data_IF_650095111170
#
_entry.id   IF_650095111170
#
_cell.length_a   1.000
_cell.length_b   1.000
_cell.length_c   1.000
_cell.angle_alpha   90.00
_cell.angle_beta   90.00
_cell.angle_gamma   90.00
#
_symmetry.space_group_name_H-M   'P 1'
#
loop_
_entity.id
_entity.type
_entity.pdbx_description
1 polymer ?
#
# COMPACT_ATOMS: atom_id res chain seq x y z
N UNK A 1 15.54 -13.55 23.17
CA UNK A 1 13.95 -13.85 22.25
C UNK A 1 13.59 -12.37 22.05
N UNK A 2 13.61 -11.46 21.31
CA UNK A 2 13.02 -10.47 22.08
C UNK A 2 11.20 -10.50 21.58
N UNK A 3 10.91 -9.68 22.12
CA UNK A 3 9.01 -9.29 22.68
C UNK A 3 8.52 -8.43 21.17
N UNK A 4 9.61 -8.22 20.76
CA UNK A 4 8.99 -7.10 19.20
C UNK A 4 8.37 -8.22 17.95
N UNK A 5 9.11 -9.45 17.87
CA UNK A 5 8.95 -10.60 16.86
C UNK A 5 7.25 -10.99 17.08
N UNK A 6 6.62 -11.10 18.58
CA UNK A 6 5.43 -12.48 18.77
C UNK A 6 4.79 -11.03 18.36
N UNK A 7 4.71 -9.58 18.94
CA UNK A 7 3.53 -8.71 18.68
C UNK A 7 3.38 -8.43 16.97
N UNK A 8 3.88 -8.82 16.12
CA UNK A 8 4.00 -8.77 14.48
C UNK A 8 3.20 -9.84 13.85
N UNK A 9 2.53 -10.66 14.71
CA UNK A 9 1.65 -12.00 14.01
C UNK A 9 0.47 -11.46 14.50
N UNK A 10 -0.18 -11.06 15.55
CA UNK A 10 -0.99 -10.61 16.35
C UNK A 10 -2.07 -9.19 15.77
N UNK A 11 -1.34 -8.15 14.92
CA UNK A 11 -1.73 -7.14 14.18
C UNK A 11 -1.85 -7.57 12.85
N UNK A 12 -1.49 -8.39 12.09
CA UNK A 12 -2.27 -8.86 11.02
C UNK A 12 -3.57 -9.32 11.08
N UNK A 13 -3.92 -9.87 12.33
CA UNK A 13 -5.47 -10.67 12.74
C UNK A 13 -6.57 -9.24 12.73
N UNK A 14 -6.07 -8.02 13.10
CA UNK A 14 -7.23 -6.95 13.36
C UNK A 14 -7.73 -7.05 12.96
N UNK A 15 -9.11 -7.81 12.79
CA UNK A 15 -10.66 -7.57 11.81
C UNK A 15 -10.82 -5.85 11.77
N UNK A 16 -10.25 -5.62 10.90
CA UNK A 16 -10.15 -4.38 10.20
C UNK A 16 -11.58 -4.06 9.25
N UNK A 17 -12.31 -2.80 9.67
CA UNK A 17 -13.60 -2.94 8.80
C UNK A 17 -12.92 -1.98 7.33
N UNK A 18 -13.72 -2.56 6.43
CA UNK A 18 -13.48 -2.15 5.36
C UNK A 18 -12.66 -0.75 5.12
N UNK A 19 -13.49 -0.01 5.79
CA UNK A 19 -12.95 1.45 5.76
C UNK A 19 -11.67 1.83 6.27
N UNK A 20 -10.93 0.79 7.34
CA UNK A 20 -9.76 1.18 8.18
C UNK A 20 -8.84 0.04 7.29
N UNK A 21 -9.14 -0.71 6.48
CA UNK A 21 -8.39 -1.57 5.64
C UNK A 21 -7.96 -0.56 4.43
N UNK A 22 -8.78 -0.04 3.79
CA UNK A 22 -8.53 1.45 2.43
C UNK A 22 -7.89 2.55 3.00
N UNK A 23 -7.85 2.77 4.27
CA UNK A 23 -7.16 3.81 4.99
C UNK A 23 -5.86 3.38 5.19
N UNK A 24 -5.39 2.34 5.40
CA UNK A 24 -4.19 1.56 5.46
C UNK A 24 -3.71 1.28 4.08
N UNK A 25 -4.27 1.02 3.23
CA UNK A 25 -4.14 0.77 1.90
C UNK A 25 -3.53 2.17 1.08
N UNK A 26 -4.80 3.24 1.54
CA UNK A 26 -4.45 4.37 0.91
C UNK A 26 -2.71 5.12 1.45
N UNK A 27 -2.73 4.51 2.72
CA UNK A 27 -1.12 5.30 3.28
C UNK A 27 -0.12 4.72 2.82
N UNK A 28 -0.19 2.84 2.72
CA UNK A 28 0.90 2.25 2.05
C UNK A 28 1.00 2.78 0.49
N UNK A 29 0.18 2.88 -0.34
CA UNK A 29 0.35 3.59 -2.03
C UNK A 29 0.74 4.62 -1.92
N UNK A 30 0.49 5.71 -0.84
CA UNK A 30 1.07 7.07 -0.75
C UNK A 30 2.83 6.99 -0.52
N UNK A 31 3.23 6.34 0.65
CA UNK A 31 4.40 6.12 0.93
C UNK A 31 5.31 5.48 -0.02
N UNK A 32 4.54 4.05 -0.57
CA UNK A 32 5.82 3.03 -1.35
C UNK A 32 5.05 3.35 -2.74
N UNK A 33 4.02 3.38 -3.58
CA UNK A 33 3.85 3.47 -4.46
C UNK A 33 4.34 4.52 -5.27
N UNK A 34 4.89 4.02 -6.76
CA UNK A 34 5.42 4.82 -7.75
C UNK A 34 4.33 4.16 -8.86
N UNK A 35 3.96 5.91 -9.39
CA UNK A 35 2.67 5.66 -10.21
C UNK A 35 3.69 5.54 -11.63
N UNK A 36 3.94 5.04 -12.82
CA UNK A 36 4.40 4.71 -14.20
C UNK A 36 3.59 4.61 -15.34
N UNK A 37 3.95 5.84 -16.44
CA UNK A 37 3.15 6.44 -17.19
C UNK A 37 3.76 5.44 -18.31
N UNK A 38 3.65 3.82 -18.66
CA UNK A 38 3.95 2.94 -20.02
C UNK A 38 2.87 2.95 -21.04
N UNK A 39 2.84 2.91 -22.21
CA UNK A 39 2.20 2.76 -23.34
C UNK A 39 1.32 3.32 -23.77
N UNK A 40 0.74 4.83 -22.47
CA UNK A 40 -0.93 5.13 -22.31
C UNK A 40 -1.27 4.25 -21.20
N UNK A 41 -0.97 3.50 -20.05
CA UNK A 41 -1.41 2.83 -19.10
C UNK A 41 -0.64 3.28 -17.71
N UNK A 42 -1.66 3.49 -17.10
CA UNK A 42 -1.00 3.79 -15.93
C UNK A 42 -0.79 2.31 -14.83
N UNK A 43 0.47 2.45 -14.20
CA UNK A 43 0.74 0.95 -13.37
C UNK A 43 1.26 1.78 -12.85
N UNK A 44 1.01 0.92 -11.12
CA UNK A 44 1.00 1.25 -9.82
C UNK A 44 1.84 0.09 -9.38
N UNK A 45 3.33 0.33 -9.18
CA UNK A 45 4.40 -0.18 -8.65
C UNK A 45 4.51 -0.06 -7.00
N UNK A 46 4.22 -0.81 -5.81
CA UNK A 46 4.39 -0.71 -4.44
C UNK A 46 5.37 -1.37 -4.44
N UNK A 47 6.33 -1.05 -3.85
CA UNK A 47 7.97 -1.56 -3.48
C UNK A 47 8.44 -1.42 -1.87
N UNK A 48 8.52 -2.52 -1.53
CA UNK A 48 8.45 -3.07 0.05
C UNK A 48 10.05 -3.87 0.55
N UNK A 49 10.86 -3.88 1.22
CA UNK A 49 11.54 -4.31 1.64
C UNK A 49 10.88 -5.63 2.63
N UNK A 50 9.59 -5.22 3.17
CA UNK A 50 8.90 -6.62 4.13
C UNK A 50 8.16 -7.42 3.14
N UNK A 51 8.65 -8.61 3.23
CA UNK A 51 7.83 -9.57 2.35
C UNK A 51 5.81 -9.67 3.07
N UNK A 52 5.69 -9.46 4.29
CA UNK A 52 4.99 -9.55 4.97
C UNK A 52 4.08 -8.49 4.73
N UNK A 53 4.14 -7.37 4.33
CA UNK A 53 4.07 -5.77 3.76
C UNK A 53 3.34 -6.06 2.39
N UNK A 54 4.33 -6.63 1.53
CA UNK A 54 3.90 -7.00 0.24
C UNK A 54 3.15 -8.02 0.10
N UNK A 55 2.47 -9.04 0.90
CA UNK A 55 1.65 -9.95 0.97
C UNK A 55 0.02 -9.40 1.80
N UNK A 56 0.51 -8.24 2.57
CA UNK A 56 -1.17 -7.49 2.94
C UNK A 56 -1.07 -6.58 1.94
N UNK A 57 -0.31 -5.72 1.11
CA UNK A 57 -0.85 -5.02 0.52
C UNK A 57 -1.43 -6.17 -0.99
N UNK A 58 -1.04 -7.04 -1.35
CA UNK A 58 -1.73 -7.96 -2.31
C UNK A 58 -2.78 -8.64 -1.79
N UNK A 59 -2.97 -8.64 -0.72
CA UNK A 59 -4.20 -9.28 -0.42
C UNK A 59 -5.65 -8.50 -0.03
N UNK A 60 -5.28 -6.86 0.26
CA UNK A 60 -5.82 -5.74 0.11
C UNK A 60 -6.22 -5.25 -0.87
N UNK A 61 -5.61 -5.58 -1.81
CA UNK A 61 -6.09 -4.91 -3.25
C UNK A 61 -6.98 -6.05 -4.17
N UNK A 62 -6.42 -7.45 -3.80
CA UNK A 62 -7.54 -8.42 -4.21
C UNK A 62 -8.88 -8.67 -3.77
N UNK A 63 -8.90 -8.34 -2.26
CA UNK A 63 -10.16 -8.22 -1.75
C UNK A 63 -10.92 -7.17 -1.51
N UNK A 64 -10.52 -5.92 -2.23
CA UNK A 64 -10.93 -4.78 -2.66
C UNK A 64 -11.51 -4.60 -3.75
N UNK A 65 -10.58 -4.55 -4.67
CA UNK A 65 -10.66 -4.22 -6.14
C UNK A 65 -10.74 -5.73 -7.31
N UNK A 66 -10.63 -6.57 -6.59
CA UNK A 66 -10.58 -7.36 -7.56
C UNK A 66 -9.40 -7.57 -8.54
N UNK A 67 -8.66 -6.96 -8.64
CA UNK A 67 -7.98 -6.46 -10.00
C UNK A 67 -6.64 -7.37 -9.93
N UNK A 68 -6.52 -7.46 -11.14
CA UNK A 68 -5.08 -7.90 -11.20
C UNK A 68 -3.55 -7.41 -10.94
N UNK A 69 -3.11 -8.16 -10.00
CA UNK A 69 -1.80 -7.72 -9.19
C UNK A 69 -0.83 -9.05 -9.27
N UNK A 70 0.31 -8.01 -9.89
CA UNK A 70 1.58 -9.18 -9.90
C UNK A 70 2.69 -9.01 -8.97
N UNK A 71 3.26 -10.19 -8.54
CA UNK A 71 3.96 -9.66 -7.06
C UNK A 71 5.34 -10.37 -7.62
N UNK A 72 6.29 -9.34 -7.99
CA UNK A 72 7.28 -9.58 -8.42
C UNK A 72 8.28 -9.28 -7.54
N UNK A 73 10.00 -10.29 -7.21
CA UNK A 73 10.96 -10.42 -6.10
C UNK A 73 11.93 -9.79 -6.96
N UNK A 74 12.58 -8.63 -6.22
CA UNK A 74 13.84 -8.17 -7.32
C UNK A 74 14.62 -8.25 -5.76
N UNK A 75 15.90 -8.77 -6.32
CA UNK A 75 17.34 -8.66 -6.03
C UNK A 75 17.94 -7.45 -6.13
N UNK A 76 18.29 -6.54 -4.86
CA UNK A 76 19.18 -5.24 -5.04
C UNK A 76 20.34 -6.32 -4.40
N UNK A 77 21.60 -6.00 -5.82
CA UNK A 77 23.30 -6.56 -5.99
C UNK A 77 24.16 -6.13 -4.79
N UNK A 78 23.91 -4.74 -4.47
CA UNK A 78 24.45 -3.94 -3.65
C UNK A 78 24.62 -3.87 -2.11
N UNK A 79 25.64 -3.97 -1.46
CA UNK A 79 26.13 -3.93 -0.03
C UNK A 79 25.36 -4.43 0.81
N UNK A 80 23.44 -4.52 1.11
CA UNK A 80 22.96 -4.74 1.88
C UNK A 80 21.68 -6.37 1.01
N UNK A 81 22.59 -7.13 1.51
CA UNK A 81 21.48 -8.60 0.97
C UNK A 81 19.84 -7.83 1.67
N UNK A 82 19.12 -7.28 0.86
CA UNK A 82 17.81 -6.97 1.39
C UNK A 82 16.73 -7.77 -0.18
N UNK A 83 15.70 -8.07 -0.24
CA UNK A 83 14.71 -8.99 -1.06
C UNK A 83 14.22 -7.68 -1.15
N UNK A 84 13.92 -6.87 -2.11
CA UNK A 84 12.51 -5.73 -2.87
C UNK A 84 11.28 -6.45 -3.06
N UNK A 85 10.16 -6.51 -2.74
CA UNK A 85 8.95 -7.20 -2.93
C UNK A 85 8.59 -6.11 -3.75
N UNK A 86 7.96 -5.71 -5.10
CA UNK A 86 7.09 -4.88 -5.57
C UNK A 86 5.82 -5.77 -5.97
N UNK A 87 4.79 -4.91 -5.85
CA UNK A 87 3.04 -5.41 -5.90
C UNK A 87 2.98 -4.48 -7.25
N UNK A 88 2.77 -5.08 -8.39
CA UNK A 88 2.87 -4.30 -9.41
C UNK A 88 1.06 -4.29 -10.16
N UNK A 89 0.31 -3.43 -10.32
CA UNK A 89 -0.82 -3.51 -10.36
C UNK A 89 -0.77 -2.90 -12.15
N UNK A 90 -1.06 -3.74 -13.19
CA UNK A 90 -1.16 -2.91 -14.51
C UNK A 90 -2.15 -2.30 -15.36
N UNK A 91 -3.44 -2.51 -14.43
CA UNK A 91 -4.50 -2.44 -15.10
C UNK A 91 -5.70 -1.89 -13.68
N UNK A 92 -6.54 -1.11 -14.09
CA UNK A 92 -7.73 0.13 -12.83
C UNK A 92 -6.58 0.69 -11.77
N UNK A 93 -5.54 0.89 -12.25
CA UNK A 93 -5.00 2.19 -11.44
C UNK A 93 -5.77 3.29 -10.93
N UNK A 94 -6.35 3.68 -12.07
CA UNK A 94 -7.32 5.26 -11.97
C UNK A 94 -8.02 5.06 -11.28
N UNK A 95 -9.23 3.43 -11.10
CA UNK A 95 -9.99 3.37 -10.32
C UNK A 95 -10.00 3.20 -8.58
N UNK A 96 -8.62 2.31 -8.52
CA UNK A 96 -7.87 2.15 -7.07
C UNK A 96 -7.31 3.15 -6.45
N UNK A 97 -6.98 4.77 -7.26
CA UNK A 97 -6.12 5.39 -7.17
C UNK A 97 -7.27 6.54 -6.21
N UNK A 98 -8.65 6.59 -7.48
CA UNK A 98 -9.50 7.49 -7.34
C UNK A 98 -10.88 7.09 -6.28
N UNK A 99 -10.40 6.00 -5.92
CA UNK A 99 -11.38 5.26 -4.65
C UNK A 99 -10.44 5.53 -3.32
N UNK A 100 -8.99 5.16 -3.26
CA UNK A 100 -8.34 5.86 -2.19
C UNK A 100 -8.20 6.86 -2.33
N UNK A 101 -8.46 8.05 -2.80
CA UNK A 101 -8.63 9.60 -2.51
C UNK A 101 -7.47 9.92 -2.75
N UNK A 102 -6.26 9.33 -3.86
CA UNK A 102 -5.24 9.93 -3.58
C UNK A 102 -4.59 10.37 -5.04
N UNK A 103 -5.48 10.64 -5.78
CA UNK A 103 -5.61 11.57 -6.80
C UNK A 103 -6.64 12.19 -7.17
N UNK A 104 -6.82 13.68 -7.18
CA UNK A 104 -7.84 14.42 -7.63
C UNK A 104 -8.44 14.11 -8.95
N UNK A 105 -9.28 15.12 -9.50
CA UNK A 105 -9.80 14.91 -11.03
C UNK A 105 -8.62 15.60 -11.74
N UNK A 106 -7.82 15.07 -12.56
CA UNK A 106 -6.80 15.41 -13.50
C UNK A 106 -5.57 14.53 -12.99
N UNK A 107 -5.50 13.77 -12.11
CA UNK A 107 -4.12 12.54 -11.64
C UNK A 107 -3.41 13.63 -10.70
N UNK A 108 -3.40 14.62 -10.53
CA UNK A 108 -2.93 15.31 -9.49
C UNK A 108 -3.22 14.65 -8.02
N UNK A 109 -1.78 14.40 -7.35
CA UNK A 109 -1.50 13.92 -6.08
C UNK A 109 -2.46 14.74 -4.95
N UNK A 110 -3.28 14.63 -4.25
CA UNK A 110 -3.79 15.04 -3.57
C UNK A 110 -2.71 15.21 -2.43
N UNK A 111 -2.20 16.90 -1.98
CA UNK A 111 -1.13 16.44 -1.25
C UNK A 111 -1.92 16.46 0.37
N UNK A 112 -3.25 16.91 0.52
CA UNK A 112 -4.55 15.93 1.87
C UNK A 112 -4.59 15.06 1.71
N UNK A 113 -4.61 14.21 2.23
CA UNK A 113 -5.70 13.28 3.01
C UNK A 113 -7.12 13.81 2.93
N UNK A 114 -7.78 13.30 1.93
CA UNK A 114 -9.14 13.40 1.82
C UNK A 114 -9.70 12.83 3.50
N UNK A 115 -10.79 13.48 3.45
CA UNK A 115 -11.06 13.45 5.05
C UNK A 115 -12.69 12.14 4.58
N UNK A 116 -12.61 11.36 4.06
CA UNK A 116 -13.65 10.09 3.48
C UNK A 116 -12.33 9.24 3.89
N UNK A 117 -11.59 8.92 3.82
CA UNK A 117 -10.18 8.16 4.34
C UNK A 117 -10.18 8.32 5.92
N UNK A 118 -10.25 9.35 6.31
CA UNK A 118 -9.68 9.71 7.60
C UNK A 118 -10.79 9.99 8.19
N UNK A 119 -12.19 9.67 8.23
CA UNK A 119 -13.49 9.95 8.56
C UNK A 119 -13.59 10.07 10.10
N UNK A 120 -13.62 8.73 10.64
CA UNK A 120 -13.65 7.86 12.09
C UNK A 120 -12.35 7.71 12.36
N UNK A 121 -12.37 7.41 13.94
CA UNK A 121 -10.77 7.66 14.60
C UNK A 121 -10.40 6.38 14.32
N UNK A 122 -10.94 4.96 14.14
CA UNK A 122 -10.68 3.97 14.01
C UNK A 122 -9.77 4.21 12.42
N UNK A 123 -10.04 4.70 11.35
CA UNK A 123 -9.78 4.94 9.98
C UNK A 123 -8.45 5.83 10.35
N UNK A 124 -8.36 7.04 11.08
CA UNK A 124 -7.21 7.61 11.30
C UNK A 124 -6.07 6.99 11.98
N UNK A 125 -6.41 5.86 13.02
CA UNK A 125 -5.56 4.61 13.34
C UNK A 125 -4.54 3.88 12.61
N UNK A 126 -5.50 3.30 11.59
CA UNK A 126 -5.04 2.49 10.31
C UNK A 126 -4.13 3.31 9.77
N UNK A 127 -4.87 4.21 8.90
CA UNK A 127 -3.76 4.93 8.10
C UNK A 127 -2.78 5.49 8.76
N UNK A 128 -2.73 5.86 10.32
CA UNK A 128 -1.09 5.87 10.98
C UNK A 128 -0.48 4.38 10.70
N UNK A 129 -1.15 3.57 11.34
CA UNK A 129 -0.53 2.31 11.37
C UNK A 129 0.49 2.11 9.74
N UNK A 130 -0.25 2.37 8.55
CA UNK A 130 0.33 2.23 7.50
C UNK A 130 0.93 3.11 6.57
N UNK A 131 0.97 4.60 7.45
CA UNK A 131 2.27 5.71 7.53
C UNK A 131 3.27 4.96 8.49
N UNK A 132 3.11 4.66 9.44
CA UNK A 132 4.45 4.34 10.34
C UNK A 132 5.49 3.31 9.62
N UNK A 133 5.41 2.68 8.69
CA UNK A 133 6.18 2.02 8.07
C UNK A 133 6.96 3.09 6.69
N UNK A 134 8.34 2.91 7.40
CA UNK A 134 9.16 4.07 6.67
C UNK A 134 9.56 3.33 5.11
N UNK A 135 8.92 4.96 4.21
CA UNK A 135 9.50 4.84 2.98
C UNK A 135 11.03 4.87 2.65
N UNK A 136 12.00 3.41 2.34
CA UNK A 136 13.25 3.76 2.31
C UNK A 136 13.18 4.98 1.50
N UNK A 137 14.33 5.57 1.87
CA UNK A 137 15.14 6.61 0.56
C UNK A 137 15.68 5.87 -0.35
#
# INVERSE_FOLDING_TARGET
>A
MSFAAQTKKELTMVESQSCCERAELSALIRMNGSVSLSNKKVILDISTENAAIARRIYSLIKKHFQAHTELLVRKKMRLKKNNVYIVRIPAQVQEILKELCIVSEGFLFQSRIDERIVSKNCCKRAYLRGASWPAVP
#
